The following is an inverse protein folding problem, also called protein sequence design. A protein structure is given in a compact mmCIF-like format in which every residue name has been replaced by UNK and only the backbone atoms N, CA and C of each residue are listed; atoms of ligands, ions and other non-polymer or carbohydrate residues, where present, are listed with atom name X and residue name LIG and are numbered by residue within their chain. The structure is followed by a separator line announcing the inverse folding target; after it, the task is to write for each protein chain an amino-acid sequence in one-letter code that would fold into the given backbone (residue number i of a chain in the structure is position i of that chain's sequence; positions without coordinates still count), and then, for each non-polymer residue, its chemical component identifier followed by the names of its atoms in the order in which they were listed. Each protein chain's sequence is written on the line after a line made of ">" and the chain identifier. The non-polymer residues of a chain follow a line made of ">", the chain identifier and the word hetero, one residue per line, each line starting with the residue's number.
data_IF_689226594968
#
_entry.id   IF_689226594968
#
_cell.length_a   1.000
_cell.length_b   1.000
_cell.length_c   1.000
_cell.angle_alpha   90.00
_cell.angle_beta   90.00
_cell.angle_gamma   90.00
#
_symmetry.space_group_name_H-M   'P 1'
#
loop_
_entity.id
_entity.type
_entity.pdbx_description
1 polymer ?
#
# COMPACT_ATOMS: atom_id res chain seq x y z
N UNK A 1 28.99 2.14 4.39
CA UNK A 1 27.89 3.06 4.15
C UNK A 1 26.82 2.62 3.15
N UNK A 2 26.87 1.46 2.75
CA UNK A 2 25.56 0.68 1.77
C UNK A 2 24.68 -0.09 2.96
N UNK A 3 25.41 -0.72 4.08
CA UNK A 3 24.69 -1.08 4.97
C UNK A 3 23.67 0.27 5.90
N UNK A 4 24.09 0.87 5.92
CA UNK A 4 23.40 2.14 6.41
C UNK A 4 22.20 2.55 5.75
N UNK A 5 22.71 2.49 4.34
CA UNK A 5 21.43 2.81 3.11
C UNK A 5 20.59 1.77 2.82
N UNK A 6 20.80 0.21 2.96
CA UNK A 6 20.08 -0.62 2.90
C UNK A 6 18.99 -0.50 4.16
N UNK A 7 19.88 -0.19 5.46
CA UNK A 7 18.71 -0.07 6.69
C UNK A 7 17.50 0.94 6.48
N UNK A 8 18.39 2.27 5.97
CA UNK A 8 17.30 3.03 5.97
C UNK A 8 16.18 2.99 4.75
N UNK A 9 16.31 2.37 3.59
CA UNK A 9 15.46 2.52 2.65
C UNK A 9 14.30 0.82 3.13
N UNK A 10 15.01 0.48 3.70
CA UNK A 10 14.27 -0.94 4.80
C UNK A 10 13.65 -0.49 5.57
N UNK A 11 13.44 0.76 6.32
CA UNK A 11 13.15 0.89 8.08
C UNK A 11 12.23 1.84 7.33
N UNK A 12 11.88 2.69 6.14
CA UNK A 12 11.60 4.06 6.31
C UNK A 12 9.85 3.59 5.96
N UNK A 13 8.72 4.46 6.10
CA UNK A 13 7.35 4.09 5.81
C UNK A 13 7.50 4.90 4.58
N UNK A 14 6.96 4.14 3.43
CA UNK A 14 6.45 4.42 1.68
C UNK A 14 4.91 4.82 1.85
N UNK A 15 4.15 4.94 2.47
CA UNK A 15 2.28 4.94 2.66
C UNK A 15 1.76 3.61 2.51
N UNK A 16 0.56 3.61 2.41
CA UNK A 16 -0.27 2.57 2.45
C UNK A 16 0.17 1.48 3.32
N UNK A 17 0.77 1.68 4.28
CA UNK A 17 1.45 0.55 5.25
C UNK A 17 2.64 -0.39 4.72
N UNK A 18 3.23 0.30 3.44
CA UNK A 18 4.24 -0.04 3.47
C UNK A 18 5.60 0.52 3.95
N UNK A 19 5.84 -0.60 4.89
CA UNK A 19 7.53 -0.41 5.50
C UNK A 19 8.49 -1.37 4.47
N UNK A 20 9.74 -0.65 4.00
CA UNK A 20 10.55 -0.74 3.51
C UNK A 20 10.27 -0.75 1.89
N UNK A 21 11.52 -0.37 0.90
CA UNK A 21 11.39 -0.11 -0.04
C UNK A 21 10.78 -1.78 -1.12
N UNK A 22 11.64 -2.62 -0.58
CA UNK A 22 10.10 -4.32 -1.72
C UNK A 22 9.37 -4.03 -0.84
N UNK A 23 8.57 -3.76 0.06
CA UNK A 23 7.04 -3.47 0.07
C UNK A 23 6.36 -2.72 -0.71
N UNK A 24 7.37 -1.16 -1.01
CA UNK A 24 6.58 -0.55 -1.66
C UNK A 24 6.62 -0.50 -3.17
N UNK A 25 7.63 -1.53 -3.45
CA UNK A 25 8.00 -1.50 -4.64
C UNK A 25 6.54 -2.61 -5.35
N UNK A 26 5.98 -3.63 -4.32
CA UNK A 26 4.91 -4.59 -4.88
C UNK A 26 3.48 -3.67 -4.46
N UNK A 27 3.62 -2.58 -3.60
CA UNK A 27 2.17 -2.05 -3.12
C UNK A 27 1.83 -1.08 -4.18
N UNK A 28 2.99 -0.13 -4.67
CA UNK A 28 2.78 0.71 -5.98
C UNK A 28 2.35 0.53 -7.35
N UNK A 29 3.43 -0.94 -7.78
CA UNK A 29 3.57 -1.26 -8.99
C UNK A 29 3.30 -2.81 -8.97
N UNK A 30 3.25 -3.74 -7.74
CA UNK A 30 3.37 -5.28 -7.81
C UNK A 30 4.30 -5.72 -8.67
N UNK A 31 5.43 -5.55 -8.26
CA UNK A 31 6.55 -5.67 -9.24
C UNK A 31 7.45 -6.39 -7.94
N UNK A 32 8.56 -6.79 -8.39
CA UNK A 32 10.15 -6.96 -7.58
C UNK A 32 10.78 -5.77 -7.48
N UNK A 33 11.69 -5.51 -6.71
CA UNK A 33 12.65 -4.19 -6.94
C UNK A 33 13.04 -4.51 -8.23
N UNK A 34 13.97 -5.35 -8.37
CA UNK A 34 14.85 -5.54 -9.86
C UNK A 34 14.24 -5.32 -10.78
N UNK A 35 12.65 -5.55 -10.93
CA UNK A 35 11.66 -5.48 -11.93
C UNK A 35 11.37 -3.87 -12.57
N UNK A 36 11.73 -3.14 -11.33
CA UNK A 36 11.03 -1.38 -11.52
C UNK A 36 12.32 -1.05 -12.15
N UNK A 37 11.56 -0.03 -12.86
CA UNK A 37 12.00 0.77 -14.09
C UNK A 37 12.72 1.98 -13.09
N UNK A 38 13.45 2.67 -14.05
CA UNK A 38 14.35 4.36 -13.66
C UNK A 38 13.00 5.16 -12.97
N UNK A 39 12.39 5.31 -13.51
CA UNK A 39 10.94 6.19 -13.18
C UNK A 39 10.16 5.67 -11.96
N UNK A 40 10.04 4.57 -12.00
CA UNK A 40 9.34 3.70 -10.65
C UNK A 40 9.97 3.63 -9.49
N UNK A 41 11.55 3.59 -9.67
CA UNK A 41 12.83 3.62 -8.48
C UNK A 41 12.86 5.35 -7.74
N UNK A 42 12.78 6.12 -9.01
CA UNK A 42 12.97 7.53 -8.91
C UNK A 42 11.50 7.87 -8.11
N UNK A 43 10.08 7.31 -8.12
CA UNK A 43 9.10 7.73 -7.85
C UNK A 43 9.18 7.07 -6.04
N UNK A 44 9.74 6.20 -5.70
CA UNK A 44 9.80 5.32 -4.81
C UNK A 44 10.90 5.91 -3.44
N UNK A 45 11.63 6.25 -4.43
CA UNK A 45 12.75 7.13 -3.52
C UNK A 45 12.38 8.90 -2.90
N UNK A 46 11.46 9.29 -3.53
CA UNK A 46 10.78 10.30 -3.33
C UNK A 46 9.77 10.34 -2.04
N UNK A 47 8.97 9.10 -2.62
CA UNK A 47 8.06 9.24 -0.84
C UNK A 47 8.33 9.36 0.49
N UNK A 48 9.73 8.51 1.13
CA UNK A 48 9.79 8.77 2.36
C UNK A 48 9.72 10.11 2.91
N UNK A 49 9.96 10.82 2.69
CA UNK A 49 10.46 12.41 2.94
C UNK A 49 8.91 12.99 3.90
N UNK A 50 7.92 12.74 2.94
CA UNK A 50 6.47 13.06 3.37
C UNK A 50 5.55 12.16 2.38
N UNK A 51 5.26 10.37 3.26
CA UNK A 51 4.26 9.38 2.45
C UNK A 51 3.22 9.85 2.75
N UNK A 52 2.74 10.57 3.22
CA UNK A 52 1.34 11.40 3.61
C UNK A 52 0.77 12.66 2.12
N UNK A 53 1.71 13.13 2.02
CA UNK A 53 1.71 14.29 0.33
C UNK A 53 2.29 13.74 -0.72
N UNK A 54 3.87 12.85 -0.77
CA UNK A 54 4.09 12.56 -2.20
C UNK A 54 3.34 11.05 -1.71
N UNK A 55 2.68 10.89 -1.96
CA UNK A 55 2.15 9.62 -2.09
C UNK A 55 1.27 9.10 -3.52
N UNK A 56 1.48 9.35 -4.73
CA UNK A 56 1.00 8.85 -5.91
C UNK A 56 -0.31 8.53 -6.09
N UNK A 57 -0.58 7.60 -4.90
CA UNK A 57 -2.21 7.52 -4.83
C UNK A 57 -2.91 8.35 -3.95
N UNK A 58 -2.79 9.40 -3.27
CA UNK A 58 -3.07 10.39 -2.75
C UNK A 58 -3.24 11.95 -3.47
N UNK A 59 -1.72 12.18 -4.04
CA UNK A 59 -1.69 13.36 -4.63
C UNK A 59 -0.39 12.64 -6.16
N UNK A 60 -1.05 12.82 -7.19
CA UNK A 60 0.03 12.52 -8.31
C UNK A 60 0.71 13.31 -8.62
N UNK A 61 0.22 14.40 -8.64
CA UNK A 61 0.52 15.89 -9.14
C UNK A 61 1.88 16.09 -8.32
N UNK A 62 1.82 16.15 -6.77
CA UNK A 62 3.15 16.23 -5.94
C UNK A 62 3.89 15.54 -6.15
N UNK A 63 3.55 13.98 -6.37
CA UNK A 63 4.43 12.81 -6.61
C UNK A 63 5.48 13.20 -7.64
N UNK A 64 5.02 13.35 -8.47
CA UNK A 64 5.57 13.37 -10.24
C UNK A 64 6.67 14.62 -10.00
N UNK A 65 5.95 15.67 -9.59
CA UNK A 65 6.66 17.03 -9.43
C UNK A 65 8.38 15.71 -8.41
N UNK A 66 7.81 15.34 -7.76
CA UNK A 66 9.05 15.03 -6.55
C UNK A 66 10.21 14.13 -7.50
N UNK A 67 9.39 13.21 -7.90
CA UNK A 67 10.20 12.21 -8.56
C UNK A 67 10.86 13.03 -9.59
N UNK A 68 10.57 13.92 -10.67
CA UNK A 68 11.32 14.64 -11.23
C UNK A 68 12.33 15.58 -10.76
N UNK A 69 12.19 15.72 -9.74
CA UNK A 69 13.84 16.42 -8.71
C UNK A 69 14.55 15.55 -8.57
N UNK A 70 14.42 13.83 -8.42
CA UNK A 70 15.18 12.94 -7.72
C UNK A 70 15.54 12.66 -9.17
N UNK A 71 14.97 12.63 -10.31
CA UNK A 71 15.78 12.40 -11.81
C UNK A 71 16.78 13.36 -11.91
N UNK A 72 16.87 14.71 -11.80
CA UNK A 72 17.33 15.73 -11.90
C UNK A 72 18.60 15.63 -10.97
N UNK A 73 18.48 15.62 -9.48
CA UNK A 73 19.46 15.39 -9.02
C UNK A 73 20.40 13.90 -9.17
N UNK A 74 19.69 12.77 -10.00
CA UNK A 74 20.24 11.48 -10.09
C UNK A 74 21.61 12.33 -11.25
N UNK A 75 21.03 12.95 -12.73
CA UNK A 75 22.08 13.64 -13.66
C UNK A 75 22.73 14.52 -13.05
N UNK A 76 22.51 15.23 -12.06
CA UNK A 76 23.51 16.17 -11.16
C UNK A 76 24.70 15.56 -11.08
N UNK A 77 24.41 14.86 -10.19
CA UNK A 77 25.49 13.55 -9.18
C UNK A 77 25.31 12.71 -10.17
N UNK A 78 25.63 12.46 -11.42
CA UNK A 78 26.27 11.92 -12.70
C UNK A 78 26.08 10.04 -12.30
N UNK A 79 24.94 9.81 -12.04
CA UNK A 79 24.41 8.86 -11.87
C UNK A 79 23.54 8.26 -12.96
N UNK A 80 23.03 9.32 -13.49
CA UNK A 80 22.19 8.76 -14.72
C UNK A 80 22.55 9.83 -16.22
N UNK A 81 22.41 9.85 -17.48
CA UNK A 81 22.47 10.44 -18.30
C UNK A 81 21.28 11.73 -18.48
N UNK A 82 21.16 13.21 -19.08
CA UNK A 82 19.93 13.43 -18.92
C UNK A 82 19.02 12.68 -20.04
N UNK A 83 19.40 12.19 -20.98
CA UNK A 83 18.56 10.96 -22.08
C UNK A 83 17.53 10.22 -20.88
N UNK A 84 18.64 9.53 -20.18
CA UNK A 84 17.84 8.47 -18.85
C UNK A 84 17.12 9.22 -18.62
N UNK A 85 16.84 10.22 -17.96
CA UNK A 85 16.43 10.89 -16.59
C UNK A 85 14.71 11.35 -18.06
N UNK A 86 15.00 12.40 -19.28
CA UNK A 86 14.63 12.20 -20.04
C UNK A 86 13.04 11.48 -20.42
N UNK A 87 13.90 10.28 -21.08
CA UNK A 87 13.09 9.13 -20.90
C UNK A 87 12.11 8.75 -19.68
N UNK A 88 12.99 8.45 -18.59
CA UNK A 88 12.10 8.50 -17.29
C UNK A 88 11.20 9.30 -16.70
N UNK A 89 11.28 10.71 -17.07
CA UNK A 89 10.31 11.49 -16.98
C UNK A 89 8.72 11.37 -17.93
N UNK A 90 9.13 10.69 -18.59
CA UNK A 90 8.20 10.70 -19.67
C UNK A 90 7.28 9.50 -19.66
N UNK A 91 8.18 8.55 -18.87
CA UNK A 91 7.17 6.96 -18.83
C UNK A 91 5.84 7.33 -17.68
N UNK A 92 4.70 6.69 -18.61
CA UNK A 92 3.55 6.89 -17.82
C UNK A 92 4.01 5.66 -16.98
N UNK A 93 3.23 5.89 -15.72
CA UNK A 93 3.79 5.07 -14.10
C UNK A 93 2.23 4.71 -13.75
N UNK A 94 1.93 3.24 -13.92
CA UNK A 94 0.94 2.80 -13.76
C UNK A 94 0.59 2.44 -12.39
N UNK A 95 0.42 3.35 -11.45
CA UNK A 95 0.09 2.34 -10.30
C UNK A 95 -1.05 1.56 -9.92
N UNK A 96 -0.61 0.17 -9.36
CA UNK A 96 -1.58 -0.38 -8.63
C UNK A 96 -2.30 0.33 -7.21
N UNK A 97 -3.68 0.69 -7.43
CA UNK A 97 -4.25 0.88 -5.96
C UNK A 97 -3.61 -0.24 -5.61
N UNK A 98 -3.88 -0.22 -4.45
CA UNK A 98 -3.67 -1.27 -3.13
C UNK A 98 -4.83 -1.39 -3.33
N UNK A 99 -5.30 -2.51 -4.11
CA UNK A 99 -6.06 -3.48 -3.55
C UNK A 99 -5.88 -4.09 -2.17
N UNK A 100 -6.30 -3.22 -1.15
CA UNK A 100 -6.64 -3.58 0.34
C UNK A 100 -7.08 -4.87 0.07
N UNK A 101 -6.38 -5.61 -0.44
CA UNK A 101 -6.57 -7.23 -0.05
C UNK A 101 -6.28 -7.66 1.60
N UNK A 102 -7.00 -6.35 2.44
CA UNK A 102 -7.69 -6.84 3.45
C UNK A 102 -8.64 -7.67 3.25
N UNK A 103 -7.53 -9.36 3.41
CA UNK A 103 -7.99 -10.61 3.40
C UNK A 103 -9.44 -11.09 3.40
N UNK A 104 -9.98 -11.81 3.21
CA UNK A 104 -11.63 -12.25 3.69
C UNK A 104 -11.61 -11.67 4.69
N UNK A 105 -12.69 -11.00 4.93
CA UNK A 105 -13.30 -9.72 5.68
C UNK A 105 -12.68 -9.10 6.70
N UNK A 106 -12.51 -8.04 5.35
CA UNK A 106 -12.60 -6.50 5.43
C UNK A 106 -12.56 -5.73 6.75
N UNK A 107 -13.88 -6.13 7.01
CA UNK A 107 -14.84 -5.48 8.58
C UNK A 107 -13.89 -6.06 9.72
N UNK A 108 -13.92 -7.01 10.16
CA UNK A 108 -12.88 -7.98 10.94
C UNK A 108 -11.39 -7.70 10.99
N UNK A 109 -11.16 -7.57 10.05
CA UNK A 109 -9.51 -6.70 10.26
C UNK A 109 -9.41 -5.56 10.53
N UNK A 110 -10.00 -4.25 10.54
CA UNK A 110 -10.03 -3.13 10.98
C UNK A 110 -10.59 -2.94 12.42
N UNK A 111 -12.01 -4.04 12.61
CA UNK A 111 -11.63 -4.06 14.10
C UNK A 111 -10.75 -5.01 15.02
N UNK A 112 -10.29 -5.26 14.04
CA UNK A 112 -8.74 -6.45 14.74
C UNK A 112 -7.68 -5.55 15.09
N UNK A 113 -7.28 -3.98 14.31
CA UNK A 113 -6.67 -3.26 13.73
C UNK A 113 -6.90 -2.46 15.16
N UNK A 114 -7.86 -1.57 15.43
CA UNK A 114 -8.39 -1.18 16.03
C UNK A 114 -8.11 -1.47 17.76
N UNK A 115 -8.81 -2.72 18.04
CA UNK A 115 -8.42 -3.38 19.08
C UNK A 115 -7.03 -3.60 19.97
N UNK A 116 -6.14 -3.45 18.16
CA UNK A 116 -4.28 -3.63 18.99
C UNK A 116 -4.13 -1.88 19.33
N UNK A 117 -4.67 -0.88 18.28
CA UNK A 117 -4.01 0.15 18.68
C UNK A 117 -4.54 0.92 19.93
N UNK A 118 -5.93 0.05 20.62
CA UNK A 118 -6.89 0.94 21.89
C UNK A 118 -5.52 0.00 23.09
N UNK A 119 -5.22 -0.70 22.92
CA UNK A 119 -4.99 -2.15 23.47
C UNK A 119 -3.05 -1.97 23.83
N UNK A 120 -2.39 -1.81 22.65
CA UNK A 120 -0.88 -1.47 22.56
C UNK A 120 -0.43 -0.26 22.01
N UNK A 121 -1.03 0.28 21.71
CA UNK A 121 -1.03 1.69 21.08
C UNK A 121 -0.66 1.80 19.64
N UNK A 122 -0.33 2.55 18.85
CA UNK A 122 0.21 2.33 17.48
C UNK A 122 1.80 2.26 17.16
N UNK A 123 2.49 1.75 18.49
CA UNK A 123 3.59 1.29 18.34
C UNK A 123 3.27 -0.39 18.02
N UNK A 124 2.40 -1.28 18.47
CA UNK A 124 2.88 -2.40 17.69
C UNK A 124 2.89 -3.12 16.40
N UNK A 125 2.81 -2.37 15.41
CA UNK A 125 2.94 -2.75 13.78
C UNK A 125 4.38 -2.88 13.55
N UNK A 126 5.26 -2.12 14.43
CA UNK A 126 7.09 -2.01 14.27
C UNK A 126 7.12 -3.23 15.01
N UNK A 127 6.95 -3.90 15.60
CA UNK A 127 7.20 -5.36 16.25
C UNK A 127 7.18 -6.77 16.07
N UNK A 128 7.22 -6.30 14.37
CA UNK A 128 6.81 -7.31 13.86
C UNK A 128 6.00 -8.83 14.43
N UNK A 129 4.93 -8.70 15.17
CA UNK A 129 3.89 -9.88 15.72
C UNK A 129 3.39 -10.24 14.22
N UNK A 130 3.41 -11.48 14.81
CA UNK A 130 2.42 -12.46 14.20
C UNK A 130 1.31 -12.68 14.45
N UNK A 131 0.16 -12.06 14.60
CA UNK A 131 -1.09 -11.65 15.34
C UNK A 131 -2.34 -12.72 14.64
N UNK A 132 -3.11 -13.98 15.33
CA UNK A 132 -3.72 -15.30 14.93
C UNK A 132 -4.92 -14.46 15.41
N UNK A 133 -5.82 -14.94 14.82
CA UNK A 133 -7.64 -14.62 15.46
C UNK A 133 -8.35 -15.68 15.43
N UNK A 134 -9.94 -15.93 15.90
CA UNK A 134 -10.33 -16.84 16.13
C UNK A 134 -11.56 -17.37 14.78
N UNK A 135 -11.12 -15.93 13.33
CA UNK A 135 -12.05 -15.97 12.31
C UNK A 135 -11.72 -17.42 11.55
N UNK A 136 -12.80 -17.78 11.38
CA UNK A 136 -12.99 -18.88 10.54
C UNK A 136 -13.28 -18.82 9.32
N UNK A 137 -12.60 -18.39 7.99
CA UNK A 137 -12.99 -18.05 6.59
C UNK A 137 -13.40 -18.56 5.80
N UNK A 138 -13.68 -19.88 6.14
CA UNK A 138 -14.76 -20.62 5.17
C UNK A 138 -16.18 -20.62 5.38
N UNK A 139 -16.36 -20.28 7.06
CA UNK A 139 -17.75 -19.63 7.51
C UNK A 139 -17.91 -18.04 7.28
N UNK A 140 -16.65 -17.49 7.06
CA UNK A 140 -16.93 -15.79 6.83
C UNK A 140 -17.52 -15.81 5.22
N UNK A 141 -16.84 -16.47 4.35
CA UNK A 141 -17.25 -16.76 2.54
C UNK A 141 -18.39 -16.75 2.50
N UNK A 142 -19.18 -18.22 3.17
CA UNK A 142 -20.50 -18.84 3.53
C UNK A 142 -21.13 -17.49 3.71
N UNK A 143 -21.17 -16.87 4.74
CA UNK A 143 -22.15 -15.80 5.26
C UNK A 143 -22.29 -14.59 4.23
N UNK A 144 -21.02 -14.22 3.89
CA UNK A 144 -21.05 -13.02 2.72
C UNK A 144 -21.68 -13.08 1.69
N UNK A 145 -21.31 -14.88 1.34
CA UNK A 145 -22.47 -15.17 -0.40
C UNK A 145 -23.78 -15.48 0.50
N UNK A 146 -24.17 -15.69 1.52
CA UNK A 146 -25.75 -15.77 1.67
C UNK A 146 -26.48 -14.46 2.00
N UNK A 147 -25.79 -13.49 2.53
CA UNK A 147 -25.84 -12.29 2.63
C UNK A 147 -25.90 -11.53 1.25
N UNK A 148 -25.46 -11.99 0.28
CA UNK A 148 -25.35 -10.65 -0.93
C UNK A 148 -26.48 -11.56 -1.18
N UNK A 149 -26.62 -12.96 -1.59
CA UNK A 149 -27.31 -13.89 -2.37
C UNK A 149 -28.80 -13.19 -2.01
N UNK A 150 -29.12 -13.18 -1.07
CA UNK A 150 -30.69 -11.87 0.06
C UNK A 150 -30.38 -10.74 -0.41
N UNK A 151 -29.38 -10.30 -0.71
CA UNK A 151 -29.80 -8.61 -1.02
C UNK A 151 -29.74 -8.53 -2.34
N UNK A 152 -29.34 -9.17 -3.35
CA UNK A 152 -30.13 -9.52 -4.52
C UNK A 152 -30.95 -9.53 -4.98
N UNK A 153 -32.06 -10.29 -3.87
CA UNK A 153 -33.78 -10.48 -3.59
C UNK A 153 -34.40 -8.71 -3.73
N UNK A 154 -34.07 -8.08 -2.98
CA UNK A 154 -34.48 -7.21 -2.07
C UNK A 154 -34.32 -5.69 -2.65
N UNK A 155 -34.00 -5.41 -4.12
CA UNK A 155 -33.13 -4.75 -5.09
C UNK A 155 -34.64 -3.58 -4.73
N UNK A 156 -35.83 -3.86 -5.01
CA UNK A 156 -37.28 -3.28 -4.96
C UNK A 156 -37.46 -2.05 -3.81
N UNK A 157 -36.91 -2.94 -2.64
CA UNK A 157 -36.56 -2.57 -1.25
C UNK A 157 -35.71 -1.22 -1.20
N UNK A 158 -34.82 -1.12 -2.46
CA UNK A 158 -33.53 -0.24 -2.41
C UNK A 158 -32.78 -0.36 -0.98
N UNK A 159 -32.73 -1.64 -0.66
CA UNK A 159 -31.46 -3.01 0.29
C UNK A 159 -30.51 -2.63 -0.15
N UNK A 160 -29.02 -1.95 -0.11
CA UNK A 160 -27.88 -2.20 -0.52
C UNK A 160 -26.75 -3.05 -0.08
N UNK A 161 -27.36 -2.93 1.26
CA UNK A 161 -25.77 -3.48 2.15
C UNK A 161 -26.81 -4.23 3.32
N UNK A 162 -25.90 -5.28 3.65
CA UNK A 162 -26.07 -6.34 5.00
C UNK A 162 -25.01 -6.10 5.97
N UNK A 163 -25.23 -6.57 6.85
CA UNK A 163 -24.58 -7.14 8.16
C UNK A 163 -24.98 -8.74 8.33
N UNK A 164 -23.74 -9.26 8.93
CA UNK A 164 -24.20 -10.60 9.39
C UNK A 164 -23.02 -10.92 10.75
N UNK A 165 -23.42 -11.01 11.79
CA UNK A 165 -22.35 -11.32 12.80
C UNK A 165 -22.94 -12.90 13.36
N UNK A 166 -21.69 -13.55 13.47
CA UNK A 166 -22.08 -15.23 13.97
C UNK A 166 -21.15 -15.03 15.00
N UNK A 167 -21.46 -15.48 16.40
CA UNK A 167 -21.03 -15.39 17.90
C UNK A 167 -21.30 -16.77 18.33
N UNK A 168 -20.31 -17.29 18.47
CA UNK A 168 -20.11 -18.59 19.06
C UNK A 168 -20.38 -18.34 20.79
#
# INVERSE_FOLDING_TARGET
>A
KDEILALYLNQNNYGNLAYGITAAARTYFDRDLEELSLAEVAMLVGIPRAPSTQNPIVDQATATRVQHNVLDLMVKNLFVTAEQADAAKAEDLVYRLPQTEIGPAPHFFNYVVDYLNERYGAGWTRKGWRITTTIDLELQAEAERVAGDHIATLTDLDARNAAVVVLD
#
